data_IF_262670431333
#
_entry.id   IF_262670431333
#
_cell.length_a   1.000
_cell.length_b   1.000
_cell.length_c   1.000
_cell.angle_alpha   90.00
_cell.angle_beta   90.00
_cell.angle_gamma   90.00
#
_symmetry.space_group_name_H-M   'P 1'
#
loop_
_entity.id
_entity.type
_entity.pdbx_description
1 polymer ?
#
# COMPACT_ATOMS: atom_id res chain seq x y z
N UNK A 1 1.93 -20.57 6.32
CA UNK A 1 1.90 -20.69 4.68
C UNK A 1 1.49 -19.50 3.97
N UNK A 2 0.14 -19.12 4.62
CA UNK A 2 -0.55 -17.96 4.08
C UNK A 2 0.12 -16.55 4.82
N UNK A 3 0.41 -16.80 6.01
CA UNK A 3 1.04 -15.36 6.84
C UNK A 3 2.57 -14.79 6.02
N UNK A 4 3.50 -16.13 5.35
CA UNK A 4 4.66 -16.16 5.34
C UNK A 4 4.37 -15.15 3.73
N UNK A 5 3.33 -15.76 2.92
CA UNK A 5 3.12 -15.15 1.53
C UNK A 5 2.62 -13.93 1.79
N UNK A 6 1.89 -13.67 2.32
CA UNK A 6 1.70 -11.85 3.25
C UNK A 6 2.64 -11.33 2.86
N UNK A 7 3.60 -12.03 4.06
CA UNK A 7 4.28 -11.07 4.53
C UNK A 7 5.70 -10.80 3.18
N UNK A 8 6.23 -11.62 2.46
CA UNK A 8 6.83 -11.72 1.32
C UNK A 8 6.03 -10.20 -0.06
N UNK A 9 5.15 -10.37 0.02
CA UNK A 9 4.07 -9.34 -0.63
C UNK A 9 4.14 -8.16 0.10
N UNK A 10 4.40 -7.81 1.23
CA UNK A 10 4.17 -6.67 1.71
C UNK A 10 6.05 -5.86 1.93
N UNK A 11 6.69 -7.03 1.60
CA UNK A 11 8.16 -6.60 1.39
C UNK A 11 8.22 -6.19 0.01
N UNK A 12 8.33 -6.93 -0.97
CA UNK A 12 7.94 -6.33 -2.16
C UNK A 12 7.07 -5.16 -2.37
N UNK A 13 5.80 -5.03 -2.34
CA UNK A 13 4.81 -4.14 -2.85
C UNK A 13 5.69 -2.51 -2.89
N UNK A 14 6.32 -1.97 -1.58
CA UNK A 14 6.60 -0.60 -1.33
C UNK A 14 7.83 -0.42 -2.95
N UNK A 15 8.31 -1.40 -2.95
CA UNK A 15 9.34 -1.40 -4.23
C UNK A 15 9.12 -1.25 -5.86
N UNK A 16 7.86 -2.02 -5.40
CA UNK A 16 7.15 -1.96 -7.09
C UNK A 16 6.13 -0.54 -7.14
N UNK A 17 5.65 0.01 -6.32
CA UNK A 17 4.85 1.48 -5.99
C UNK A 17 5.86 2.60 -6.04
N UNK A 18 7.04 2.16 -6.13
CA UNK A 18 8.05 3.64 -6.12
C UNK A 18 8.16 3.59 -7.66
N UNK A 19 7.91 2.77 -8.07
CA UNK A 19 8.20 2.77 -10.07
C UNK A 19 6.96 3.33 -10.44
N UNK A 20 6.31 3.70 -9.62
CA UNK A 20 5.22 3.96 -10.48
C UNK A 20 5.41 5.49 -10.85
N UNK A 21 4.07 5.86 -11.93
CA UNK A 21 4.53 7.07 -13.14
C UNK A 21 3.88 7.87 -11.70
N UNK A 22 4.88 8.88 -11.65
CA UNK A 22 4.68 10.38 -10.74
C UNK A 22 4.20 11.29 -11.66
N UNK A 23 3.08 12.14 -11.68
CA UNK A 23 2.76 13.38 -12.52
C UNK A 23 3.15 14.78 -11.68
N UNK A 24 3.84 14.35 -10.59
CA UNK A 24 4.08 15.69 -10.16
C UNK A 24 5.45 15.86 -10.78
N UNK A 25 5.31 17.53 -11.47
CA UNK A 25 6.69 18.16 -11.95
C UNK A 25 7.61 18.63 -11.17
N UNK A 26 8.11 18.68 -9.70
CA UNK A 26 8.82 19.25 -9.48
C UNK A 26 7.95 19.66 -7.78
N UNK A 27 8.95 19.63 -6.67
CA UNK A 27 8.41 19.98 -5.35
C UNK A 27 8.33 19.71 -4.41
N UNK A 28 9.00 20.08 -3.28
CA UNK A 28 9.25 19.15 -2.12
C UNK A 28 7.99 18.10 -1.84
N UNK A 29 8.25 16.73 -2.15
CA UNK A 29 7.56 15.45 -2.06
C UNK A 29 7.42 14.68 -0.42
N UNK A 30 6.22 15.52 -0.35
CA UNK A 30 5.37 15.06 1.25
C UNK A 30 5.41 13.41 1.58
N UNK A 31 5.13 12.64 0.43
CA UNK A 31 4.75 11.25 -0.08
C UNK A 31 5.35 11.07 -0.97
N UNK A 32 6.33 9.77 -0.61
CA UNK A 32 6.75 8.68 -1.76
C UNK A 32 5.69 8.12 -2.78
N UNK A 33 5.99 7.87 -3.48
CA UNK A 33 4.82 7.00 -4.83
C UNK A 33 4.64 5.49 -3.69
N UNK A 34 5.87 5.27 -3.26
CA UNK A 34 5.80 3.97 -2.24
C UNK A 34 4.69 3.75 -1.07
N UNK A 35 4.73 5.16 -0.71
CA UNK A 35 3.88 5.10 0.49
C UNK A 35 2.80 5.87 -0.20
N UNK A 36 2.15 6.27 -1.06
CA UNK A 36 0.91 6.62 -1.60
C UNK A 36 0.44 5.03 -2.61
N UNK A 37 1.27 3.85 -3.13
CA UNK A 37 0.59 3.12 -3.14
C UNK A 37 0.50 2.35 -2.28
N UNK A 38 1.45 2.31 -1.00
CA UNK A 38 0.79 1.52 -0.16
C UNK A 38 -0.42 2.13 1.02
N UNK A 39 -0.87 3.24 1.17
CA UNK A 39 -1.93 3.58 1.41
C UNK A 39 -3.02 3.19 0.83
N UNK A 40 -3.45 3.51 -0.84
CA UNK A 40 -4.07 2.51 -1.37
C UNK A 40 -4.37 1.26 -1.25
N UNK A 41 -3.55 0.50 -1.06
CA UNK A 41 -3.34 -1.28 -1.08
C UNK A 41 -3.95 -1.56 0.36
N UNK A 42 -4.18 -0.82 1.63
CA UNK A 42 -4.39 -0.87 2.87
C UNK A 42 -5.81 -0.73 2.81
N UNK A 43 -6.43 0.14 1.83
CA UNK A 43 -7.88 0.01 2.17
C UNK A 43 -8.73 -1.71 1.73
N UNK A 44 -7.77 -2.36 1.22
CA UNK A 44 -8.55 -3.99 0.31
C UNK A 44 -8.43 -4.60 1.59
N UNK A 45 -7.70 -4.08 2.76
CA UNK A 45 -7.54 -5.02 4.54
C UNK A 45 -8.59 -4.50 5.36
N UNK A 46 -9.47 -3.40 5.32
CA UNK A 46 -9.86 -2.63 5.83
C UNK A 46 -11.24 -3.09 6.16
N UNK A 47 -11.87 -3.80 7.29
CA UNK A 47 -13.19 -3.70 7.87
C UNK A 47 -13.94 -2.80 8.56
N UNK A 48 -13.75 -2.19 8.08
CA UNK A 48 -14.24 -0.49 8.46
C UNK A 48 -14.99 0.70 7.11
N UNK A 49 -16.13 1.07 7.74
CA UNK A 49 -16.66 2.23 6.94
C UNK A 49 -16.17 3.60 6.04
N UNK A 50 -14.89 3.52 6.34
CA UNK A 50 -14.02 4.44 6.21
C UNK A 50 -12.52 4.60 6.59
N UNK A 51 -11.86 5.10 5.72
CA UNK A 51 -9.68 4.99 6.05
C UNK A 51 -9.74 6.29 7.00
N UNK A 52 -10.47 7.27 6.86
CA UNK A 52 -10.31 8.21 7.81
C UNK A 52 -11.07 7.62 9.64
N UNK A 53 -12.18 7.22 9.52
CA UNK A 53 -12.79 6.59 10.99
C UNK A 53 -12.12 5.31 11.42
N UNK A 54 -11.28 4.39 10.63
CA UNK A 54 -10.28 3.46 11.09
C UNK A 54 -8.97 3.98 11.59
N UNK A 55 -8.63 5.30 10.96
CA UNK A 55 -6.98 6.18 11.38
C UNK A 55 -7.63 6.57 13.04
N UNK A 56 -8.86 7.28 12.92
CA UNK A 56 -9.57 7.74 14.29
C UNK A 56 -9.84 6.91 15.51
N UNK A 57 -10.38 5.43 14.78
CA UNK A 57 -10.58 4.58 16.16
C UNK A 57 -9.48 4.02 16.92
N UNK A 58 -8.56 3.81 15.43
CA UNK A 58 -7.23 3.01 15.88
C UNK A 58 -6.31 4.21 16.66
N UNK A 59 -5.46 5.67 16.30
CA UNK A 59 -5.31 6.49 16.89
C UNK A 59 -6.35 7.08 18.53
N UNK A 60 -6.81 6.44 18.96
CA UNK A 60 -7.86 6.80 19.87
C UNK A 60 -7.91 5.35 20.81
N UNK A 61 -7.13 4.19 20.53
CA UNK A 61 -7.12 2.89 21.14
C UNK A 61 -5.46 2.65 21.09
N UNK A 62 -4.80 2.90 20.47
CA UNK A 62 -3.53 2.41 20.44
C UNK A 62 -2.24 3.34 20.13
N UNK A 63 -2.47 4.41 19.96
CA UNK A 63 -1.25 5.55 20.15
C UNK A 63 -0.74 5.53 18.76
N UNK A 64 -0.64 4.10 17.56
CA UNK A 64 -0.93 3.95 16.46
C UNK A 64 -1.30 3.09 15.12
N UNK A 65 -0.96 3.51 14.25
CA UNK A 65 -1.74 3.02 13.04
C UNK A 65 -1.54 2.07 12.13
N UNK A 66 -2.08 1.07 11.62
CA UNK A 66 -1.80 0.15 10.50
C UNK A 66 -0.78 1.16 9.63
N UNK A 67 -1.14 2.03 9.21
CA UNK A 67 -0.22 2.93 8.24
C UNK A 67 0.83 3.01 8.32
N UNK A 68 1.24 3.26 9.77
CA UNK A 68 2.47 3.34 10.28
C UNK A 68 3.27 2.05 10.84
N UNK A 69 2.46 1.47 11.03
CA UNK A 69 3.06 -0.13 11.79
C UNK A 69 3.03 -1.11 10.45
N UNK A 70 2.23 -1.68 10.19
CA UNK A 70 2.20 -2.35 8.75
C UNK A 70 2.53 -2.18 7.47
N UNK A 71 2.70 -0.97 6.77
CA UNK A 71 2.80 -0.41 5.85
C UNK A 71 3.68 0.98 6.15
N UNK A 72 4.20 1.14 6.94
CA UNK A 72 5.72 1.85 7.31
C UNK A 72 5.78 3.58 6.19
N UNK A 73 4.10 4.06 6.82
CA UNK A 73 4.23 5.57 5.73
C UNK A 73 4.34 5.86 7.19
N UNK A 74 5.12 7.46 7.38
CA UNK A 74 5.03 8.50 7.52
C UNK A 74 3.92 9.10 7.95
N UNK A 75 3.15 9.67 6.81
CA UNK A 75 1.99 10.45 6.56
C UNK A 75 1.11 9.68 6.03
N UNK A 76 -0.34 10.23 6.21
CA UNK A 76 -1.23 9.61 5.82
C UNK A 76 -2.15 10.22 4.71
N UNK A 77 -2.18 9.92 3.64
CA UNK A 77 -3.37 10.60 2.67
C UNK A 77 -4.32 10.80 2.57
N UNK A 78 -5.29 11.59 2.32
CA UNK A 78 -6.92 11.41 2.03
C UNK A 78 -7.26 10.57 0.78
N UNK A 79 -8.31 10.06 0.58
CA UNK A 79 -9.04 8.81 0.06
C UNK A 79 -8.98 10.06 -1.79
N UNK A 80 -9.54 11.40 -1.73
CA UNK A 80 -9.25 11.97 -2.95
C UNK A 80 -7.86 12.18 -3.13
N UNK A 81 -6.55 12.35 -2.57
CA UNK A 81 -5.44 12.13 -2.81
C UNK A 81 -4.99 11.02 -3.75
N UNK A 82 -5.56 9.78 -2.85
CA UNK A 82 -5.11 8.38 -3.16
C UNK A 82 -5.83 7.94 -4.67
N UNK A 83 -6.88 8.21 -4.98
CA UNK A 83 -7.47 8.24 -5.96
C UNK A 83 -7.39 9.13 -7.17
N UNK A 84 -7.09 10.17 -6.93
CA UNK A 84 -6.42 11.27 -8.12
C UNK A 84 -5.08 10.92 -8.63
N UNK A 85 -4.14 10.13 -7.08
CA UNK A 85 -2.87 9.41 -7.48
C UNK A 85 -2.83 8.01 -8.52
N UNK A 86 -3.45 7.34 -7.74
CA UNK A 86 -3.64 6.06 -8.42
C UNK A 86 -4.53 6.03 -9.57
N UNK A 87 -5.72 6.21 -10.28
CA UNK A 87 -6.57 6.42 -11.37
C UNK A 87 -6.28 6.61 -12.88
N UNK A 88 -5.46 7.35 -12.87
CA UNK A 88 -4.45 7.01 -14.23
C UNK A 88 -3.20 6.20 -14.38
N UNK A 89 -3.10 5.47 -12.75
CA UNK A 89 -1.82 4.44 -13.18
C UNK A 89 -2.53 3.16 -14.11
N UNK A 90 -2.18 3.00 -14.71
CA UNK A 90 -2.59 1.35 -15.32
C UNK A 90 -2.24 0.08 -14.72
N UNK A 91 -3.26 -0.71 -14.37
CA UNK A 91 -3.21 -1.62 -13.85
C UNK A 91 -2.33 -3.32 -13.73
N UNK A 92 -1.48 -2.47 -15.08
CA UNK A 92 -0.89 -4.07 -15.29
C UNK A 92 0.30 -3.65 -14.72
N UNK A 93 0.98 -2.46 -14.13
CA UNK A 93 1.98 -2.07 -13.52
C UNK A 93 2.02 -3.08 -12.77
N UNK A 94 1.40 -3.70 -11.63
CA UNK A 94 1.32 -4.14 -10.79
C UNK A 94 1.15 -5.92 -10.86
N UNK A 95 1.42 -6.44 -12.37
CA UNK A 95 1.85 -7.81 -12.93
C UNK A 95 3.21 -8.11 -11.85
N UNK A 96 4.52 -7.71 -11.64
CA UNK A 96 5.29 -8.72 -11.38
C UNK A 96 5.56 -9.00 -10.11
N UNK A 97 4.64 -8.17 -9.25
CA UNK A 97 4.28 -8.59 -7.84
C UNK A 97 3.07 -9.70 -7.98
N UNK A 98 2.27 -9.63 -8.55
CA UNK A 98 1.56 -11.14 -8.67
C UNK A 98 2.16 -11.98 -9.07
N UNK A 99 3.54 -12.09 -10.13
CA UNK A 99 4.37 -13.27 -10.58
C UNK A 99 5.22 -13.53 -9.59
N UNK A 100 5.64 -12.35 -8.43
CA UNK A 100 6.79 -12.91 -7.48
C UNK A 100 6.06 -13.58 -6.83
N UNK A 101 4.82 -13.44 -6.12
CA UNK A 101 3.92 -14.22 -5.12
C UNK A 101 3.52 -15.43 -5.92
N UNK A 102 3.34 -15.59 -6.73
CA UNK A 102 2.41 -17.04 -7.78
C UNK A 102 4.32 -17.74 -7.57
N UNK A 103 5.07 -16.91 -8.18
CA UNK A 103 6.37 -18.06 -8.14
C UNK A 103 6.46 -18.77 -6.61
N UNK A 104 6.65 -17.84 -5.67
CA UNK A 104 6.39 -18.16 -4.30
C UNK A 104 6.01 -18.85 -3.67
N UNK A 105 4.51 -18.80 -3.76
CA UNK A 105 3.22 -20.10 -3.57
C UNK A 105 3.98 -21.59 -4.44
N UNK A 106 4.16 -21.51 -5.72
CA UNK A 106 4.25 -22.84 -6.30
C UNK A 106 5.91 -23.46 -5.64
N UNK A 107 7.20 -22.53 -5.46
CA UNK A 107 8.06 -23.43 -4.82
C UNK A 107 8.17 -23.86 -3.71
N UNK A 108 6.52 -23.51 -2.95
CA UNK A 108 6.36 -24.43 -1.23
C UNK A 108 5.30 -25.08 -1.88
N UNK A 109 4.69 -26.05 -3.04
CA UNK A 109 4.14 -27.19 -2.99
C UNK A 109 2.77 -26.28 -2.71
N UNK A 110 1.98 -25.06 -3.30
CA UNK A 110 0.59 -24.54 -3.14
C UNK A 110 0.31 -25.25 -4.79
#
# INVERSE_FOLDING_TARGET
MVMVVLDEFFDFLPGVCATFPDKRKGGDVIYSMADIGMAGFALFFMQSESFLAHQRSLEARLKTSNCQGLFGMRKIPTDNHIRSMLDPVPPHLLQPVFDHVMSALRSRGA
#
